data_IF_841702616461
#
_entry.id   IF_841702616461
#
_cell.length_a   1.000
_cell.length_b   1.000
_cell.length_c   1.000
_cell.angle_alpha   90.00
_cell.angle_beta   90.00
_cell.angle_gamma   90.00
#
_symmetry.space_group_name_H-M   'P 1'
#
loop_
_entity.id
_entity.type
_entity.pdbx_description
1 polymer ?
#
# COMPACT_ATOMS: atom_id res chain seq x y z
N UNK A 1 -15.53 -16.25 -13.95
CA UNK A 1 -14.34 -15.34 -13.30
C UNK A 1 -14.10 -15.39 -12.31
N UNK A 2 -14.95 -14.47 -11.37
CA UNK A 2 -15.19 -14.35 -9.82
C UNK A 2 -15.30 -15.80 -8.81
N UNK A 3 -16.33 -16.68 -9.36
CA UNK A 3 -16.35 -17.70 -8.56
C UNK A 3 -15.24 -18.48 -8.52
N UNK A 4 -14.46 -18.56 -9.65
CA UNK A 4 -13.29 -19.50 -9.88
C UNK A 4 -11.71 -18.57 -9.11
N UNK A 5 -12.25 -17.29 -8.96
CA UNK A 5 -11.22 -16.68 -8.16
C UNK A 5 -11.35 -16.91 -6.52
N UNK A 6 -12.94 -16.70 -6.11
CA UNK A 6 -12.88 -17.18 -4.69
C UNK A 6 -13.02 -18.24 -4.33
N UNK A 7 -12.89 -19.42 -5.42
CA UNK A 7 -12.61 -21.14 -4.72
C UNK A 7 -10.91 -21.45 -4.90
N UNK A 8 -10.07 -20.57 -5.37
CA UNK A 8 -8.65 -20.42 -5.76
C UNK A 8 -8.22 -19.91 -4.40
N UNK A 9 -8.90 -18.59 -3.71
CA UNK A 9 -8.62 -18.16 -2.44
C UNK A 9 -9.27 -18.46 -1.05
N UNK A 10 -9.91 -20.14 -0.97
CA UNK A 10 -10.43 -21.15 0.17
C UNK A 10 -11.47 -20.73 0.53
N UNK A 11 -12.42 -19.79 -0.34
CA UNK A 11 -14.02 -19.28 -0.14
C UNK A 11 -14.08 -18.39 1.33
N UNK A 12 -13.23 -17.70 1.78
CA UNK A 12 -13.16 -16.86 2.94
C UNK A 12 -14.22 -16.26 2.70
N UNK A 13 -14.59 -15.88 3.83
CA UNK A 13 -15.77 -14.33 3.65
C UNK A 13 -15.13 -13.14 3.14
N UNK A 14 -13.69 -13.07 4.22
CA UNK A 14 -12.65 -12.09 3.96
C UNK A 14 -12.51 -11.83 2.19
N UNK A 15 -11.92 -12.79 1.47
CA UNK A 15 -11.78 -12.95 0.33
C UNK A 15 -12.59 -12.89 -0.48
N UNK A 16 -14.11 -13.22 -0.27
CA UNK A 16 -15.38 -12.67 -0.95
C UNK A 16 -15.80 -11.08 -0.59
N UNK A 17 -15.50 -10.37 0.37
CA UNK A 17 -15.65 -8.83 0.96
C UNK A 17 -14.62 -8.29 -0.06
N UNK A 18 -13.53 -8.62 -0.19
CA UNK A 18 -12.19 -7.92 -1.09
C UNK A 18 -12.24 -8.20 -2.17
N UNK A 19 -12.68 -9.09 -3.20
CA UNK A 19 -13.48 -9.08 -4.46
C UNK A 19 -14.35 -8.28 -5.00
N UNK A 20 -15.38 -8.57 -4.16
CA UNK A 20 -16.64 -7.67 -4.00
C UNK A 20 -16.21 -6.18 -4.42
N UNK A 21 -15.43 -5.61 -2.88
CA UNK A 21 -15.00 -4.09 -3.24
C UNK A 21 -14.20 -3.71 -4.23
N UNK A 22 -13.50 -4.78 -4.69
CA UNK A 22 -12.56 -4.73 -6.03
C UNK A 22 -13.49 -4.71 -7.34
N UNK A 23 -14.32 -5.27 -7.35
CA UNK A 23 -15.49 -5.13 -8.37
C UNK A 23 -16.48 -3.82 -8.29
N UNK A 24 -16.42 -3.23 -7.10
CA UNK A 24 -17.21 -1.96 -7.13
C UNK A 24 -16.21 -0.63 -7.56
N UNK A 25 -15.06 -0.76 -7.03
CA UNK A 25 -14.08 0.08 -7.16
C UNK A 25 -13.35 0.16 -8.79
N UNK A 26 -13.05 -0.56 -9.11
CA UNK A 26 -11.99 -1.25 -10.35
C UNK A 26 -12.56 -1.93 -11.56
N UNK A 27 -13.88 -1.78 -11.26
CA UNK A 27 -15.12 -2.83 -12.57
C UNK A 27 -14.26 -2.45 -14.02
N UNK A 28 -13.67 -1.16 -14.35
CA UNK A 28 -13.24 -1.48 -15.61
C UNK A 28 -12.06 -2.55 -15.89
N UNK A 29 -11.14 -3.28 -14.77
CA UNK A 29 -9.76 -3.36 -14.68
C UNK A 29 -10.22 -5.06 -14.12
N UNK A 30 -11.42 -5.14 -13.78
CA UNK A 30 -11.48 -6.12 -13.31
C UNK A 30 -10.49 -8.11 -13.96
N UNK A 31 -10.59 -7.81 -14.95
CA UNK A 31 -10.59 -9.50 -15.64
C UNK A 31 -8.75 -9.10 -14.99
N UNK A 32 -8.06 -7.78 -15.45
CA UNK A 32 -6.87 -8.15 -15.19
C UNK A 32 -6.41 -8.13 -13.61
N UNK A 33 -7.30 -7.60 -12.51
CA UNK A 33 -6.86 -7.38 -11.11
C UNK A 33 -7.20 -9.26 -11.15
N UNK A 34 -8.14 -9.82 -11.18
CA UNK A 34 -8.47 -11.07 -10.85
C UNK A 34 -7.66 -12.05 -11.82
N UNK A 35 -6.96 -11.48 -12.75
CA UNK A 35 -5.91 -12.64 -13.30
C UNK A 35 -4.62 -12.09 -12.73
N UNK A 36 -4.30 -10.75 -12.04
CA UNK A 36 -3.22 -10.99 -10.94
C UNK A 36 -3.40 -11.60 -9.59
N UNK A 37 -4.20 -12.11 -9.25
CA UNK A 37 -4.90 -12.79 -7.50
C UNK A 37 -4.54 -13.92 -8.23
N UNK A 38 -4.40 -14.30 -9.01
CA UNK A 38 -4.41 -15.54 -9.91
C UNK A 38 -3.37 -16.47 -9.74
N UNK A 39 -2.43 -15.10 -10.29
CA UNK A 39 -0.82 -14.94 -10.73
C UNK A 39 0.25 -15.41 -8.92
N UNK A 40 -0.86 -14.86 -7.69
CA UNK A 40 -0.49 -14.61 -6.71
C UNK A 40 -0.72 -15.33 -5.88
N UNK A 41 -1.48 -16.24 -6.06
CA UNK A 41 -2.36 -17.89 -5.24
C UNK A 41 -1.24 -18.73 -6.06
N UNK A 42 -0.69 -18.60 -7.35
CA UNK A 42 0.09 -19.55 -8.00
C UNK A 42 1.38 -19.80 -7.70
N UNK A 43 1.84 -18.55 -6.98
CA UNK A 43 3.38 -17.97 -6.69
C UNK A 43 3.39 -18.32 -5.25
N UNK A 44 2.85 -17.80 -4.20
CA UNK A 44 2.70 -18.18 -3.11
C UNK A 44 1.51 -19.41 -2.37
N UNK A 45 2.44 -19.40 -1.20
CA UNK A 45 1.33 -20.69 -0.44
C UNK A 45 0.00 -20.38 -0.03
N UNK A 46 -1.14 -21.56 0.42
CA UNK A 46 -2.09 -20.49 1.03
C UNK A 46 -2.50 -19.73 2.13
N UNK A 47 -1.20 -19.89 3.01
CA UNK A 47 -0.69 -18.94 4.69
C UNK A 47 -0.47 -17.77 4.13
N UNK A 48 0.57 -17.64 3.48
CA UNK A 48 1.18 -16.39 3.00
C UNK A 48 -0.30 -15.41 2.44
N UNK A 49 -0.67 -16.39 1.42
CA UNK A 49 -2.03 -15.63 1.01
C UNK A 49 -3.16 -15.23 2.54
N UNK A 50 -3.07 -16.07 3.21
CA UNK A 50 -4.13 -15.84 4.12
C UNK A 50 -3.82 -14.78 4.61
N UNK A 51 -2.53 -14.30 4.98
CA UNK A 51 -1.87 -13.37 6.27
C UNK A 51 -2.05 -12.27 5.12
N UNK A 52 -1.73 -11.97 3.66
CA UNK A 52 -1.93 -11.10 2.73
C UNK A 52 -3.13 -11.15 2.65
N UNK A 53 -4.36 -11.42 2.95
CA UNK A 53 -5.68 -10.63 2.74
C UNK A 53 -6.41 -10.28 4.00
N UNK A 54 -5.77 -10.57 5.31
CA UNK A 54 -5.91 -9.80 6.43
C UNK A 54 -5.59 -8.91 6.93
N UNK A 55 -4.12 -8.63 5.89
CA UNK A 55 -3.69 -7.45 6.16
C UNK A 55 -4.13 -6.40 5.07
N UNK A 56 -4.27 -6.70 3.87
CA UNK A 56 -5.10 -6.31 2.85
C UNK A 56 -6.56 -5.53 3.57
N UNK A 57 -7.16 -6.65 4.34
CA UNK A 57 -9.03 -6.36 4.88
C UNK A 57 -8.53 -5.44 6.04
N UNK A 58 -7.49 -5.17 6.94
CA UNK A 58 -7.21 -4.43 7.68
C UNK A 58 -6.76 -3.07 7.78
N UNK A 59 -6.25 -2.74 6.39
CA UNK A 59 -5.63 -1.73 5.80
C UNK A 59 -6.43 -0.98 4.66
N UNK A 60 -7.74 -1.95 4.29
CA UNK A 60 -8.93 -1.59 3.44
C UNK A 60 -7.92 -1.37 1.98
N UNK A 61 -6.70 -2.27 1.57
CA UNK A 61 -6.16 -2.22 0.69
C UNK A 61 -6.82 -3.16 -0.32
N UNK A 62 -8.05 -2.43 -1.84
CA UNK A 62 -8.52 -2.88 -2.59
C UNK A 62 -8.61 -3.40 -3.72
N UNK A 63 -6.67 -3.77 -4.10
CA UNK A 63 -6.31 -3.89 -5.34
C UNK A 63 -5.54 -5.31 -5.47
N UNK A 64 -5.21 -5.57 -6.43
CA UNK A 64 -4.61 -6.63 -7.36
C UNK A 64 -3.07 -6.75 -6.42
N UNK A 65 -2.69 -5.34 -6.59
CA UNK A 65 -1.33 -4.90 -6.56
C UNK A 65 -0.95 -4.87 -5.09
N UNK A 66 -1.93 -4.18 -4.30
CA UNK A 66 -1.71 -4.26 -3.09
C UNK A 66 -1.71 -5.63 -2.23
N UNK A 67 -2.46 -6.89 -2.88
CA UNK A 67 -2.38 -8.16 -2.57
C UNK A 67 -1.08 -8.74 -2.76
N UNK A 68 -0.88 -8.62 -3.94
CA UNK A 68 0.87 -8.95 -4.66
C UNK A 68 1.66 -8.71 -3.73
N UNK A 69 1.60 -7.10 -3.40
CA UNK A 69 2.73 -6.72 -2.62
C UNK A 69 2.97 -6.96 -1.02
N UNK A 70 1.52 -7.48 -0.44
CA UNK A 70 1.66 -7.89 0.58
C UNK A 70 1.72 -9.53 0.73
N UNK A 71 1.51 -10.22 -0.52
CA UNK A 71 2.01 -11.88 -0.27
C UNK A 71 3.37 -11.56 -0.73
N UNK A 72 4.14 -10.89 -1.01
CA UNK A 72 5.76 -10.84 -1.12
C UNK A 72 6.25 -9.86 -0.16
N UNK A 73 5.75 -9.40 0.81
CA UNK A 73 6.12 -9.26 1.73
C UNK A 73 6.05 -10.05 2.77
N UNK A 74 4.89 -10.65 3.21
CA UNK A 74 4.69 -12.13 4.22
C UNK A 74 5.39 -13.17 3.20
N UNK A 75 5.65 -13.22 2.25
CA UNK A 75 6.55 -14.73 1.65
C UNK A 75 7.98 -14.26 2.00
N UNK A 76 8.59 -12.86 1.95
CA UNK A 76 10.31 -12.07 2.53
C UNK A 76 10.09 -12.29 3.81
N UNK A 77 9.34 -12.22 4.31
CA UNK A 77 9.22 -12.68 6.13
C UNK A 77 9.33 -13.95 6.46
N UNK A 78 8.57 -14.90 5.92
CA UNK A 78 8.91 -16.27 6.26
C UNK A 78 10.84 -16.59 6.12
N UNK A 79 11.34 -15.66 5.44
CA UNK A 79 12.65 -15.85 5.52
C UNK A 79 13.21 -14.50 6.52
N UNK A 80 13.79 -15.47 7.67
CA UNK A 80 13.50 -14.69 9.26
C UNK A 80 15.03 -13.35 8.89
N UNK A 81 14.75 -12.03 8.20
CA UNK A 81 16.14 -11.19 8.43
C UNK A 81 15.44 -10.66 8.92
N UNK A 82 14.46 -10.56 10.53
CA UNK A 82 14.50 -9.12 11.11
C UNK A 82 15.33 -7.69 11.35
N UNK A 83 15.54 -6.92 10.16
CA UNK A 83 16.11 -5.81 10.44
C UNK A 83 15.42 -4.89 10.50
N UNK A 84 14.20 -4.72 11.49
CA UNK A 84 13.29 -3.65 11.96
C UNK A 84 14.40 -2.31 12.41
N UNK A 85 15.79 -2.24 11.07
CA UNK A 85 16.47 -0.94 11.34
C UNK A 85 16.11 0.19 10.40
N UNK A 86 15.00 0.44 9.74
CA UNK A 86 14.20 1.71 9.48
C UNK A 86 14.09 3.05 10.31
N UNK A 87 15.34 3.27 11.22
CA UNK A 87 15.51 4.37 11.94
C UNK A 87 17.04 4.55 11.31
N UNK A 88 17.26 4.86 9.75
CA UNK A 88 18.27 5.61 9.56
C UNK A 88 17.67 7.05 9.84
N UNK A 89 18.95 7.47 10.48
CA UNK A 89 18.89 8.60 10.93
C UNK A 89 19.10 9.36 9.80
N UNK A 90 18.69 10.73 9.18
CA UNK A 90 18.29 11.38 8.14
C UNK A 90 19.73 11.82 7.88
N UNK A 91 20.33 11.49 6.77
CA UNK A 91 21.09 11.85 6.00
C UNK A 91 21.77 13.43 6.41
N UNK A 92 23.32 14.01 6.67
CA UNK A 92 22.93 15.28 6.73
C UNK A 92 22.35 16.38 5.94
N UNK A 93 22.97 15.97 5.03
CA UNK A 93 22.45 16.97 3.59
C UNK A 93 21.29 17.13 3.33
N UNK A 94 19.99 16.05 3.83
CA UNK A 94 18.47 16.51 4.25
C UNK A 94 17.84 16.97 5.03
N UNK A 95 19.06 17.30 6.15
CA UNK A 95 18.41 17.91 7.44
C UNK A 95 18.89 19.50 7.21
N UNK A 96 19.12 19.75 5.76
CA UNK A 96 19.14 21.42 5.23
C UNK A 96 18.30 22.19 5.77
N UNK A 97 18.09 22.55 6.84
CA UNK A 97 17.27 23.92 7.74
C UNK A 97 17.05 25.04 6.69
N UNK A 98 16.05 25.43 5.94
CA UNK A 98 15.96 26.79 5.18
C UNK A 98 15.99 27.71 6.23
N UNK A 99 16.82 28.75 5.61
CA UNK A 99 16.67 30.42 6.16
C UNK A 99 15.22 30.68 6.56
N UNK A 100 14.21 31.13 7.72
CA UNK A 100 13.13 31.62 7.43
C UNK A 100 13.53 33.20 6.63
N UNK A 101 13.56 33.79 5.85
CA UNK A 101 13.58 35.35 5.84
C UNK A 101 12.50 36.27 6.64
N UNK A 102 12.73 36.58 6.84
CA UNK A 102 11.90 37.95 8.22
C UNK A 102 10.96 38.49 6.97
N UNK A 103 9.66 38.15 6.83
CA UNK A 103 8.95 38.42 6.15
C UNK A 103 8.83 40.20 6.02
N UNK A 104 9.10 41.28 6.32
CA UNK A 104 9.07 42.60 6.65
C UNK A 104 10.20 42.96 5.32
N UNK A 105 10.92 42.49 4.89
CA UNK A 105 11.56 42.64 3.17
C UNK A 105 10.35 42.79 2.29
N UNK A 106 9.43 42.15 2.85
CA UNK A 106 8.43 42.21 1.30
C UNK A 106 7.57 43.49 1.71
N UNK A 107 6.98 43.61 2.57
CA UNK A 107 6.07 44.73 3.34
C UNK A 107 6.66 46.00 3.04
N UNK A 108 7.67 46.21 3.22
CA UNK A 108 8.38 47.64 2.86
C UNK A 108 8.50 47.38 1.56
N UNK A 109 8.51 46.49 0.40
CA UNK A 109 8.59 46.44 -0.82
C UNK A 109 6.76 47.11 -1.07
N UNK A 110 6.06 46.56 -0.67
CA UNK A 110 4.63 46.78 -0.81
C UNK A 110 3.77 47.99 -0.05
N UNK A 111 4.88 48.53 0.47
CA UNK A 111 4.22 50.24 0.87
C UNK A 111 3.45 50.72 2.30
N UNK A 112 3.85 49.22 2.84
CA UNK A 112 2.92 48.99 4.16
C UNK A 112 3.86 49.79 5.10
N UNK A 113 3.34 51.27 5.25
CA UNK A 113 3.94 52.06 6.66
C UNK A 113 3.56 51.15 8.09
N UNK A 114 3.87 50.57 8.52
CA UNK A 114 3.28 50.24 10.19
C UNK A 114 3.50 51.29 10.99
N UNK A 115 2.57 51.95 10.92
CA UNK A 115 2.15 52.56 12.40
C UNK A 115 2.47 52.54 13.88
#
# INVERSE_FOLDING_TARGET
>A
MYDKTLEMLGGSEIAKLLLETIKKEKGRYIREQFGLIKSVERKYSSEVLDKALEFCYENNLNSAVDIRDAAEHFARQGITIVDTSLRKSLPPHLAVKTEVRKIDTYTSLYGGEIK
#
